data_IF_588621125011
#
_entry.id   IF_588621125011
#
_cell.length_a   1.000
_cell.length_b   1.000
_cell.length_c   1.000
_cell.angle_alpha   90.00
_cell.angle_beta   90.00
_cell.angle_gamma   90.00
#
_symmetry.space_group_name_H-M   'P 1'
#
loop_
_entity.id
_entity.type
_entity.pdbx_description
1 polymer ?
#
# COMPACT_ATOMS: atom_id res chain seq x y z
N UNK A 1 16.43 -20.75 4.35
CA UNK A 1 15.71 -20.77 5.68
C UNK A 1 14.62 -19.48 5.05
N UNK A 2 13.16 -19.91 4.91
CA UNK A 2 12.26 -18.91 4.93
C UNK A 2 11.58 -18.31 5.72
N UNK A 3 11.74 -17.30 6.21
CA UNK A 3 10.75 -16.44 7.16
C UNK A 3 9.60 -15.52 6.72
N UNK A 4 8.47 -15.90 7.48
CA UNK A 4 6.74 -15.47 6.88
C UNK A 4 6.88 -13.81 7.99
N UNK A 5 6.42 -12.77 7.33
CA UNK A 5 6.60 -11.74 7.66
C UNK A 5 5.98 -11.61 9.19
N UNK A 6 4.87 -12.73 9.42
CA UNK A 6 4.31 -12.85 10.57
C UNK A 6 5.53 -12.92 11.94
N UNK A 7 6.35 -14.06 11.52
CA UNK A 7 7.42 -14.67 12.29
C UNK A 7 8.40 -13.48 12.81
N UNK A 8 8.97 -12.86 11.66
CA UNK A 8 9.88 -11.24 11.85
C UNK A 8 8.91 -10.80 12.81
N UNK A 9 7.61 -10.09 12.45
CA UNK A 9 6.85 -8.94 13.80
C UNK A 9 7.18 -9.69 14.76
N UNK A 10 6.51 -10.92 14.87
CA UNK A 10 6.75 -11.81 15.82
C UNK A 10 7.72 -11.27 17.10
N UNK A 11 8.99 -11.94 16.58
CA UNK A 11 10.35 -11.94 16.74
C UNK A 11 10.81 -10.58 17.35
N UNK A 12 10.56 -9.30 16.03
CA UNK A 12 11.15 -8.14 16.43
C UNK A 12 10.65 -6.92 17.17
N UNK A 13 9.23 -6.89 16.94
CA UNK A 13 8.02 -6.06 17.52
C UNK A 13 8.15 -5.50 18.55
N UNK A 14 8.53 -5.74 19.52
CA UNK A 14 8.91 -5.05 20.84
C UNK A 14 10.12 -4.70 20.80
N UNK A 15 11.07 -4.99 20.50
CA UNK A 15 12.43 -3.99 19.66
C UNK A 15 12.27 -3.13 19.15
N UNK A 16 11.43 -2.71 17.85
CA UNK A 16 11.17 -1.63 17.39
C UNK A 16 10.37 -0.77 18.42
N UNK A 17 9.45 -1.16 19.14
CA UNK A 17 8.49 -0.41 20.33
C UNK A 17 9.91 0.59 21.23
N UNK A 18 10.56 0.06 21.08
CA UNK A 18 11.83 0.66 22.15
C UNK A 18 12.62 1.64 21.47
N UNK A 19 12.94 1.38 20.20
CA UNK A 19 14.05 2.21 19.39
C UNK A 19 12.88 3.33 18.65
N UNK A 20 11.46 3.24 18.28
CA UNK A 20 11.12 4.19 17.49
C UNK A 20 9.29 4.21 18.31
N UNK A 21 8.99 5.15 17.63
CA UNK A 21 7.22 5.86 17.86
C UNK A 21 6.83 4.58 16.77
N UNK A 22 5.07 4.64 17.45
CA UNK A 22 4.21 4.03 16.45
C UNK A 22 3.15 4.43 16.84
N UNK A 23 2.25 5.07 15.54
CA UNK A 23 1.07 5.51 16.19
C UNK A 23 0.06 4.44 16.12
N UNK A 24 -1.23 4.72 17.25
CA UNK A 24 -2.04 4.10 17.84
C UNK A 24 -2.21 3.29 16.70
N UNK A 25 -2.79 3.57 14.99
CA UNK A 25 -3.24 2.71 14.06
C UNK A 25 -2.10 1.39 13.19
N UNK A 26 -0.86 1.68 13.69
CA UNK A 26 0.39 0.85 13.48
C UNK A 26 0.15 -0.17 14.43
N UNK A 27 0.48 0.09 15.76
CA UNK A 27 0.51 -1.04 16.49
C UNK A 27 -0.90 -2.06 16.48
N UNK A 28 -1.97 -1.29 16.35
CA UNK A 28 -3.33 -2.25 16.11
C UNK A 28 -3.55 -3.13 14.61
N UNK A 29 -2.58 -2.83 13.54
CA UNK A 29 -2.53 -3.09 12.47
C UNK A 29 -1.27 -4.48 12.40
N UNK A 30 -0.08 -4.24 13.03
CA UNK A 30 0.91 -5.07 13.53
C UNK A 30 -0.12 -5.94 14.59
N UNK A 31 -0.19 -6.14 15.42
CA UNK A 31 -0.59 -6.60 16.42
C UNK A 31 -1.98 -7.67 15.75
N UNK A 32 -2.36 -7.09 15.05
CA UNK A 32 -3.86 -8.17 14.34
C UNK A 32 -2.80 -9.38 13.61
N UNK A 33 -1.87 -9.14 12.90
CA UNK A 33 -0.91 -9.58 11.63
C UNK A 33 -0.43 -10.60 12.67
N UNK A 34 0.08 -10.07 13.90
CA UNK A 34 1.05 -11.28 14.62
C UNK A 34 -0.20 -12.49 15.50
N UNK A 35 -1.29 -11.49 15.99
CA UNK A 35 -2.24 -12.55 16.27
C UNK A 35 -3.16 -13.29 15.49
N UNK A 36 -3.12 -13.39 14.36
CA UNK A 36 -4.05 -14.02 12.81
C UNK A 36 -4.61 -15.53 12.91
N UNK A 37 -5.50 -16.15 13.29
CA UNK A 37 -5.31 -17.41 13.50
C UNK A 37 -5.78 -17.79 12.40
N UNK A 38 -7.01 -17.80 11.17
CA UNK A 38 -7.54 -18.57 10.31
C UNK A 38 -7.96 -17.54 9.25
N UNK A 39 -7.37 -16.38 8.85
CA UNK A 39 -7.24 -15.33 7.80
C UNK A 39 -8.87 -14.47 8.17
N UNK A 40 -8.59 -14.53 8.80
CA UNK A 40 -9.51 -13.20 9.57
C UNK A 40 -9.41 -11.68 10.51
N UNK A 41 -7.88 -11.52 10.28
CA UNK A 41 -7.85 -10.41 11.12
C UNK A 41 -8.03 -9.22 10.34
N UNK A 42 -8.24 -9.07 9.21
CA UNK A 42 -8.85 -8.29 8.11
C UNK A 42 -7.75 -6.66 8.03
N UNK A 43 -6.25 -7.56 8.64
CA UNK A 43 -5.15 -6.59 8.62
C UNK A 43 -4.55 -6.47 7.19
N UNK A 44 -4.23 -5.65 6.38
CA UNK A 44 -3.55 -5.47 5.41
C UNK A 44 -2.14 -6.14 4.62
N UNK A 45 -1.30 -5.37 5.95
CA UNK A 45 0.07 -6.05 6.25
C UNK A 45 -0.04 -7.53 6.85
N UNK A 46 -1.03 -8.23 7.18
CA UNK A 46 -0.83 -9.83 7.44
C UNK A 46 -0.54 -10.36 5.96
N UNK A 47 -0.02 -11.17 5.38
CA UNK A 47 0.26 -11.91 4.33
C UNK A 47 -0.72 -12.90 3.74
N UNK A 48 -1.27 -13.44 4.78
CA UNK A 48 -2.58 -13.92 4.56
C UNK A 48 -3.73 -13.77 4.48
N UNK A 49 -4.27 -12.58 5.34
CA UNK A 49 -5.44 -11.77 5.09
C UNK A 49 -5.46 -11.03 3.96
N UNK A 50 -4.50 -9.57 3.91
CA UNK A 50 -4.10 -9.09 3.31
C UNK A 50 -4.11 -9.44 1.57
N UNK A 51 -2.91 -10.74 1.10
CA UNK A 51 -3.66 -11.10 -0.06
C UNK A 51 -4.89 -11.31 -0.36
N UNK A 52 -5.46 -11.79 0.10
CA UNK A 52 -6.90 -12.64 0.23
C UNK A 52 -7.87 -11.49 -0.02
N UNK A 53 -7.79 -10.10 0.24
CA UNK A 53 -8.13 -9.23 0.39
C UNK A 53 -8.23 -8.67 -0.68
N UNK A 54 -7.45 -8.63 -0.95
CA UNK A 54 -6.29 -7.89 -2.51
C UNK A 54 -6.39 -8.86 -3.82
N UNK A 55 -6.50 -9.95 -4.18
CA UNK A 55 -7.14 -10.67 -4.40
C UNK A 55 -8.59 -10.65 -4.82
N UNK A 56 -9.24 -10.80 -3.74
CA UNK A 56 -11.10 -10.31 -4.15
C UNK A 56 -11.53 -9.12 -4.56
N UNK A 57 -10.41 -8.39 -4.49
CA UNK A 57 -10.78 -7.02 -5.15
C UNK A 57 -10.18 -6.56 -6.27
N UNK A 58 -9.19 -7.65 -6.47
CA UNK A 58 -8.86 -7.64 -7.77
C UNK A 58 -9.52 -8.43 -8.91
N UNK A 59 -9.86 -9.23 -8.50
CA UNK A 59 -11.40 -10.14 -9.51
C UNK A 59 -12.38 -9.29 -9.16
N UNK A 60 -12.69 -8.20 -8.46
CA UNK A 60 -14.11 -7.58 -8.71
C UNK A 60 -13.67 -6.43 -9.65
N UNK A 61 -12.55 -5.85 -9.22
CA UNK A 61 -12.25 -4.81 -10.23
C UNK A 61 -11.87 -5.02 -12.04
N UNK A 62 -11.62 -6.34 -12.30
CA UNK A 62 -11.39 -6.94 -13.12
C UNK A 62 -13.29 -7.11 -14.02
N UNK A 63 -14.22 -7.37 -13.52
CA UNK A 63 -15.61 -7.09 -13.94
C UNK A 63 -16.01 -5.47 -14.47
N UNK A 64 -15.38 -5.08 -13.93
CA UNK A 64 -15.64 -3.29 -14.01
C UNK A 64 -14.25 -2.89 -15.34
N UNK A 65 -13.68 -3.83 -15.52
CA UNK A 65 -12.70 -3.21 -16.86
C UNK A 65 -12.59 -3.60 -18.51
N UNK A 66 -12.61 -2.74 -18.98
CA UNK A 66 -13.07 -3.21 -20.33
C UNK A 66 -11.91 -4.15 -21.02
N UNK A 67 -12.43 -4.90 -22.05
CA UNK A 67 -11.50 -6.54 -22.14
C UNK A 67 -10.12 -6.12 -23.18
N UNK A 68 -9.09 -4.97 -22.73
CA UNK A 68 -8.58 -4.75 -23.36
C UNK A 68 -7.21 -4.71 -22.68
N UNK A 69 -6.00 -4.82 -23.38
CA UNK A 69 -4.27 -4.68 -22.85
C UNK A 69 -4.08 -3.34 -22.10
N UNK A 70 -4.27 -3.73 -20.85
CA UNK A 70 -4.10 -2.10 -19.60
C UNK A 70 -2.72 -1.87 -19.36
N UNK A 71 -1.83 -0.51 -19.52
CA UNK A 71 -0.56 -0.15 -19.01
C UNK A 71 -1.00 -0.20 -17.93
N UNK A 72 0.11 -0.26 -16.69
CA UNK A 72 0.08 0.41 -15.95
C UNK A 72 1.22 1.46 -15.71
N UNK A 73 1.11 2.50 -14.92
CA UNK A 73 2.46 3.55 -15.83
C UNK A 73 2.35 4.17 -13.71
N UNK A 74 3.54 3.96 -13.25
CA UNK A 74 3.56 4.96 -11.79
C UNK A 74 4.41 5.95 -11.89
N UNK A 75 4.10 6.91 -11.74
CA UNK A 75 4.84 8.32 -11.63
C UNK A 75 5.56 8.54 -10.47
N UNK A 76 6.57 8.47 -9.80
CA UNK A 76 6.99 9.00 -8.68
C UNK A 76 7.55 10.57 -8.61
N UNK A 77 7.22 11.34 -7.26
CA UNK A 77 8.05 12.28 -7.15
C UNK A 77 9.17 12.63 -6.53
N UNK A 78 9.78 13.23 -7.22
CA UNK A 78 11.30 13.33 -6.61
C UNK A 78 11.36 14.25 -5.25
N UNK A 79 12.11 13.58 -4.47
CA UNK A 79 12.10 13.88 -2.95
C UNK A 79 11.89 15.20 -2.84
N UNK A 80 12.48 16.04 -3.41
CA UNK A 80 12.82 17.78 -3.34
C UNK A 80 11.00 18.18 -3.31
N UNK A 81 10.54 17.57 -3.70
CA UNK A 81 9.07 17.93 -4.37
C UNK A 81 8.05 17.57 -3.73
N UNK A 82 8.20 16.48 -2.60
CA UNK A 82 7.54 15.50 -2.01
C UNK A 82 6.49 16.75 -0.30
N UNK A 83 7.25 17.65 -0.41
CA UNK A 83 6.96 18.99 0.91
C UNK A 83 5.50 19.24 0.10
N UNK A 84 5.89 20.23 -0.85
CA UNK A 84 5.11 20.95 -1.50
C UNK A 84 3.39 20.04 -1.48
N UNK A 85 3.99 18.88 -1.59
CA UNK A 85 2.14 17.95 -1.82
C UNK A 85 1.57 17.12 -0.67
N UNK A 86 2.48 17.80 0.80
CA UNK A 86 1.37 17.66 1.78
C UNK A 86 0.81 18.24 2.19
N UNK A 87 0.22 19.40 1.26
CA UNK A 87 -0.79 20.17 1.38
C UNK A 87 -1.51 19.98 0.38
N UNK A 88 -3.03 19.90 0.43
CA UNK A 88 -3.85 18.96 -0.59
C UNK A 88 -4.24 20.61 -1.86
N UNK A 89 -4.07 21.75 -1.38
CA UNK A 89 -3.97 22.64 -2.73
C UNK A 89 -2.83 22.33 -3.67
N UNK A 90 -2.25 21.61 -3.67
CA UNK A 90 -1.27 21.47 -4.78
C UNK A 90 -1.35 19.86 -5.45
N UNK A 91 -2.49 18.93 -4.71
CA UNK A 91 -2.83 17.81 -5.56
C UNK A 91 -2.79 17.81 -6.80
N UNK A 92 -3.51 18.86 -6.83
CA UNK A 92 -4.41 18.81 -8.38
C UNK A 92 -3.43 19.16 -9.34
N UNK A 93 -2.44 20.03 -8.85
CA UNK A 93 -1.25 20.16 -10.24
C UNK A 93 -0.29 19.07 -10.29
N UNK A 94 -0.28 18.09 -9.62
CA UNK A 94 0.25 16.94 -9.90
C UNK A 94 -0.88 15.81 -11.20
N UNK A 95 -2.06 15.92 -10.46
CA UNK A 95 -2.72 15.20 -11.22
C UNK A 95 -2.76 15.91 -12.75
N UNK A 96 -2.87 17.32 -12.81
CA UNK A 96 -2.53 17.88 -14.09
C UNK A 96 -1.41 17.36 -14.95
N UNK A 97 0.02 17.75 -14.12
CA UNK A 97 1.23 17.39 -14.60
C UNK A 97 1.31 15.77 -15.30
N UNK A 98 0.76 14.89 -14.29
CA UNK A 98 0.62 13.47 -15.05
C UNK A 98 -0.18 13.72 -15.80
N UNK A 99 -1.57 14.27 -16.22
CA UNK A 99 -2.40 13.74 -17.29
C UNK A 99 -1.77 14.75 -18.91
N UNK A 100 -0.80 15.72 -18.53
CA UNK A 100 0.46 16.44 -19.72
C UNK A 100 0.81 15.41 -19.93
N UNK A 101 1.69 14.78 -19.42
CA UNK A 101 2.27 13.68 -19.81
C UNK A 101 1.90 12.48 -20.85
N UNK A 102 1.11 12.00 -19.94
CA UNK A 102 -0.12 11.20 -20.67
C UNK A 102 0.00 11.62 -22.28
N UNK A 103 -0.56 12.88 -22.51
CA UNK A 103 -0.92 13.06 -23.77
C UNK A 103 0.34 13.47 -24.53
N UNK A 104 2.17 13.50 -24.04
CA UNK A 104 2.58 13.19 -25.11
C UNK A 104 3.36 11.87 -25.49
N UNK A 105 2.59 10.95 -24.72
CA UNK A 105 3.20 9.76 -24.91
C UNK A 105 2.13 8.90 -26.12
N UNK A 106 0.87 9.35 -25.98
CA UNK A 106 -0.08 8.64 -27.32
C UNK A 106 -0.06 9.32 -28.32
N UNK A 107 1.46 9.92 -28.80
CA UNK A 107 1.70 10.14 -30.29
C UNK A 107 2.37 8.86 -30.96
#
# INVERSE_FOLDING_TARGET
>A
MAYTIRQILRENWSGYLQANSAEDYQVKEVEKAINCSEHSCNSRICPSCGKRYTDRWSDKLQDYLIPVEHKHVVLTVPAVLRPMLRDWDNVGLLMDSSRSFFRGISS
#
